data_IF_896988593347
#
_entry.id   IF_896988593347
#
_cell.length_a   1.000
_cell.length_b   1.000
_cell.length_c   1.000
_cell.angle_alpha   90.00
_cell.angle_beta   90.00
_cell.angle_gamma   90.00
#
_symmetry.space_group_name_H-M   'P 1'
#
loop_
_entity.id
_entity.type
_entity.pdbx_description
1 polymer ?
#
# COMPACT_ATOMS: atom_id res chain seq x y z
N UNK A 1 -9.75 -6.96 17.91
CA UNK A 1 -9.39 -7.33 16.30
C UNK A 1 -7.88 -7.52 16.60
N UNK A 2 -7.94 -8.62 15.10
CA UNK A 2 -6.13 -8.85 15.24
C UNK A 2 -4.93 -7.26 15.13
N UNK A 3 -5.36 -6.78 14.43
CA UNK A 3 -5.14 -5.72 13.66
C UNK A 3 -4.52 -4.53 15.38
N UNK A 4 -5.60 -4.78 16.36
CA UNK A 4 -5.24 -4.10 17.74
C UNK A 4 -4.48 -4.70 18.49
N UNK A 5 -4.30 -6.39 18.34
CA UNK A 5 -3.13 -7.11 18.92
C UNK A 5 -1.74 -7.15 18.04
N UNK A 6 -2.01 -6.76 17.03
CA UNK A 6 -0.81 -6.17 16.51
C UNK A 6 -0.02 -4.91 16.44
N UNK A 7 -1.05 -4.03 17.03
CA UNK A 7 -0.36 -2.54 17.27
C UNK A 7 0.13 -3.13 19.14
N UNK A 8 -0.40 -3.64 19.52
CA UNK A 8 0.11 -3.81 20.99
C UNK A 8 1.46 -4.66 21.00
N UNK A 9 1.44 -5.28 20.06
CA UNK A 9 2.99 -6.37 20.09
C UNK A 9 3.01 -6.48 18.74
N UNK A 10 4.19 -5.86 18.14
CA UNK A 10 4.41 -5.38 16.80
C UNK A 10 4.90 -7.45 16.34
N UNK A 11 5.46 -8.31 17.11
CA UNK A 11 5.67 -9.69 16.83
C UNK A 11 4.52 -10.57 16.32
N UNK A 12 3.01 -9.92 16.32
CA UNK A 12 2.21 -10.52 16.10
C UNK A 12 1.84 -10.39 14.35
N UNK A 13 3.12 -9.53 13.91
CA UNK A 13 2.74 -9.08 12.17
C UNK A 13 3.21 -10.78 12.00
N UNK A 14 4.13 -11.05 12.28
CA UNK A 14 4.01 -12.55 11.98
C UNK A 14 2.99 -13.64 11.47
N UNK A 15 1.71 -13.12 12.64
CA UNK A 15 0.44 -14.07 11.38
C UNK A 15 0.33 -13.80 9.85
N UNK A 16 -0.20 -12.17 10.18
CA UNK A 16 -0.40 -11.92 8.68
C UNK A 16 0.46 -12.64 7.73
N UNK A 17 1.90 -12.20 8.18
CA UNK A 17 2.85 -12.77 7.32
C UNK A 17 2.76 -13.90 6.50
N UNK A 18 2.67 -15.32 7.76
CA UNK A 18 2.56 -16.71 7.66
C UNK A 18 1.46 -16.89 7.03
N UNK A 19 -0.13 -16.47 6.37
CA UNK A 19 -1.30 -16.20 5.37
C UNK A 19 -0.33 -15.53 4.35
N UNK A 20 0.22 -14.59 4.28
CA UNK A 20 0.35 -14.29 2.79
C UNK A 20 1.71 -14.92 2.20
N UNK A 21 2.28 -15.49 2.69
CA UNK A 21 3.91 -16.74 2.10
C UNK A 21 2.74 -17.96 1.96
N UNK A 22 2.03 -18.44 2.59
CA UNK A 22 0.88 -19.62 2.02
C UNK A 22 0.55 -19.71 1.17
N UNK A 23 0.27 -20.42 -0.02
CA UNK A 23 -0.10 -20.55 -1.42
C UNK A 23 -1.81 -21.00 -1.26
N UNK A 24 -2.25 -21.66 -0.34
CA UNK A 24 -3.46 -22.12 -0.21
C UNK A 24 -4.14 -21.29 0.56
N UNK A 25 -3.95 -20.04 0.27
CA UNK A 25 -4.91 -18.77 0.98
C UNK A 25 -4.12 -17.22 0.90
N UNK A 26 -2.82 -17.09 0.75
CA UNK A 26 -2.21 -15.79 0.17
C UNK A 26 -3.07 -14.95 -0.59
N UNK A 27 -4.06 -15.77 -1.76
CA UNK A 27 -4.84 -15.18 -3.14
C UNK A 27 -5.42 -13.95 -1.67
N UNK A 28 -6.57 -14.94 -1.12
CA UNK A 28 -7.62 -14.16 -0.34
C UNK A 28 -7.42 -13.59 1.03
N UNK A 29 -6.51 -13.46 1.35
CA UNK A 29 -5.46 -12.89 2.16
C UNK A 29 -5.18 -11.43 2.15
N UNK A 30 -4.72 -11.81 0.71
CA UNK A 30 -4.11 -10.58 0.42
C UNK A 30 -5.15 -9.56 0.21
N UNK A 31 -6.27 -9.93 -0.69
CA UNK A 31 -7.87 -9.30 -0.64
C UNK A 31 -8.29 -8.49 0.20
N UNK A 32 -8.42 -9.52 1.52
CA UNK A 32 -8.65 -8.77 2.70
C UNK A 32 -8.21 -8.31 3.33
N UNK A 33 -6.88 -8.15 3.52
CA UNK A 33 -5.79 -7.46 3.65
C UNK A 33 -5.65 -5.88 3.20
N UNK A 34 -5.67 -5.85 1.85
CA UNK A 34 -5.73 -4.68 0.91
C UNK A 34 -6.88 -4.04 1.45
N UNK A 35 -8.44 -4.99 1.21
CA UNK A 35 -9.44 -4.23 1.52
C UNK A 35 -9.15 -3.32 2.78
N UNK A 36 -9.24 -3.95 3.82
CA UNK A 36 -8.76 -3.40 5.23
C UNK A 36 -8.12 -2.12 5.06
N UNK A 37 -6.77 -2.34 4.87
CA UNK A 37 -5.74 -1.19 4.47
C UNK A 37 -6.09 -0.13 3.97
N UNK A 38 -6.87 -0.20 2.49
CA UNK A 38 -6.91 0.72 1.72
C UNK A 38 -8.69 1.47 2.06
N UNK A 39 -9.19 1.07 2.96
CA UNK A 39 -10.37 1.27 3.24
C UNK A 39 -9.95 2.65 4.62
N UNK A 40 -8.85 2.29 5.38
CA UNK A 40 -8.33 3.16 6.55
C UNK A 40 -7.38 4.48 5.85
N UNK A 41 -6.96 4.30 4.68
CA UNK A 41 -5.77 5.07 4.73
C UNK A 41 -5.49 6.56 5.18
N UNK A 42 -6.65 6.96 5.79
CA UNK A 42 -6.79 7.98 6.21
C UNK A 42 -5.95 8.06 7.52
N UNK A 43 -6.33 6.89 8.25
CA UNK A 43 -5.93 6.83 9.50
C UNK A 43 -3.84 6.98 9.84
N UNK A 44 -3.60 6.62 8.11
CA UNK A 44 -1.74 7.38 8.25
C UNK A 44 -2.10 8.85 8.93
N UNK A 45 -2.90 10.10 8.67
CA UNK A 45 -2.60 11.16 9.07
C UNK A 45 -3.10 11.54 10.73
N UNK A 46 -3.96 10.50 10.70
CA UNK A 46 -4.98 10.61 12.11
C UNK A 46 -4.61 9.62 13.26
N UNK A 47 -4.23 8.39 12.84
CA UNK A 47 -3.73 7.65 13.85
C UNK A 47 -2.75 7.64 14.81
N UNK A 48 -2.23 6.49 15.66
CA UNK A 48 -1.54 6.73 16.90
C UNK A 48 -0.19 6.31 15.97
N UNK A 49 1.32 7.25 16.67
CA UNK A 49 2.53 6.30 16.04
C UNK A 49 2.51 5.39 16.25
N UNK A 50 1.77 4.07 16.41
CA UNK A 50 1.56 2.53 17.03
C UNK A 50 1.26 2.19 15.21
N UNK A 51 -0.54 2.73 15.44
CA UNK A 51 -1.14 2.48 14.15
C UNK A 51 -0.52 2.64 12.79
N UNK A 52 -0.19 4.22 12.49
CA UNK A 52 0.57 3.79 11.41
C UNK A 52 1.92 2.89 11.25
N UNK A 53 2.82 3.19 12.19
CA UNK A 53 3.83 2.27 11.90
C UNK A 53 3.01 0.71 11.26
N UNK A 54 2.08 0.18 12.42
CA UNK A 54 1.49 -1.09 11.88
C UNK A 54 0.55 -1.20 10.58
N UNK A 55 0.02 0.32 10.34
CA UNK A 55 -0.45 0.18 8.86
C UNK A 55 0.59 0.20 8.02
N UNK A 56 1.89 0.99 7.64
CA UNK A 56 3.06 0.96 7.06
C UNK A 56 3.54 -0.41 6.52
N UNK A 57 3.53 -1.02 7.96
CA UNK A 57 4.24 -2.58 7.69
C UNK A 57 3.42 -3.85 7.65
N UNK A 58 1.76 -3.77 7.79
CA UNK A 58 1.15 -4.39 7.02
C UNK A 58 0.86 -4.61 5.60
N UNK A 59 0.86 -2.74 5.44
CA UNK A 59 0.64 -2.49 3.67
C UNK A 59 2.11 -3.43 3.03
N UNK A 60 3.47 -3.05 3.27
CA UNK A 60 4.78 -3.42 3.07
C UNK A 60 4.99 -5.11 2.75
N UNK A 61 4.55 -6.06 3.71
CA UNK A 61 4.36 -7.30 3.52
C UNK A 61 3.02 -7.74 2.52
N UNK A 62 1.99 -6.83 2.60
CA UNK A 62 1.25 -7.26 1.91
C UNK A 62 1.82 -6.81 0.16
N UNK A 63 2.32 -5.69 -0.11
CA UNK A 63 3.11 -5.37 -1.48
C UNK A 63 4.05 -6.60 -1.63
N UNK A 64 4.60 -6.72 -0.90
CA UNK A 64 6.30 -8.00 -0.73
C UNK A 64 5.58 -9.61 -1.20
N UNK A 65 4.16 -9.59 -0.72
CA UNK A 65 3.62 -10.61 -1.16
C UNK A 65 3.15 -10.63 -2.94
N UNK A 66 2.63 -9.35 -2.88
CA UNK A 66 2.20 -9.24 -4.34
C UNK A 66 3.54 -9.22 -5.64
N UNK A 67 4.56 -8.77 -5.02
CA UNK A 67 5.70 -9.19 -5.78
C UNK A 67 6.51 -9.92 -5.95
N UNK A 68 5.94 -11.46 -4.71
CA UNK A 68 6.33 -12.56 -5.01
C UNK A 68 5.80 -13.76 -5.59
N UNK A 69 4.48 -13.75 -5.61
CA UNK A 69 3.51 -14.85 -5.95
C UNK A 69 2.56 -13.62 -6.93
N UNK A 70 2.82 -14.30 -8.42
CA UNK A 70 2.03 -13.74 -9.33
C UNK A 70 0.56 -13.91 -9.16
N UNK A 71 -0.39 -14.53 -8.53
CA UNK A 71 -1.79 -14.69 -8.21
C UNK A 71 -2.02 -13.56 -8.02
N UNK A 72 -1.29 -13.03 -6.68
CA UNK A 72 -1.65 -11.91 -6.13
C UNK A 72 -1.32 -10.38 -6.70
N UNK A 73 -1.05 -10.33 -7.85
CA UNK A 73 -1.35 -9.24 -8.59
C UNK A 73 -2.63 -8.57 -9.51
N UNK A 74 -3.48 -9.71 -9.30
CA UNK A 74 -4.53 -9.24 -9.71
C UNK A 74 -5.53 -8.80 -8.90
N UNK A 75 -5.32 -8.84 -7.40
CA UNK A 75 -5.54 -8.78 -5.95
C UNK A 75 -5.31 -7.08 -5.91
N UNK A 76 -4.24 -6.63 -6.68
CA UNK A 76 -3.71 -5.43 -6.28
C UNK A 76 -3.83 -4.35 -7.19
N UNK A 77 -4.55 -5.01 -8.45
CA UNK A 77 -4.63 -4.18 -9.58
C UNK A 77 -5.82 -3.07 -9.33
N UNK A 78 -7.19 -3.59 -9.18
CA UNK A 78 -8.02 -2.63 -8.72
C UNK A 78 -7.70 -1.58 -7.61
N UNK A 79 -6.73 -1.23 -7.04
CA UNK A 79 -7.12 -0.80 -5.93
C UNK A 79 -5.76 0.07 -6.12
N UNK A 80 -4.63 -0.10 -7.09
CA UNK A 80 -3.56 0.72 -7.15
C UNK A 80 -4.07 2.63 -7.52
N UNK A 81 -5.07 2.67 -8.21
CA UNK A 81 -5.58 4.25 -8.26
C UNK A 81 -5.76 4.39 -7.40
N UNK A 82 -6.72 4.29 -6.57
CA UNK A 82 -7.68 4.49 -5.24
C UNK A 82 -6.29 4.97 -4.26
N UNK A 83 -5.00 3.94 -4.48
CA UNK A 83 -3.72 3.80 -3.18
C UNK A 83 -3.15 5.69 -3.85
N UNK A 84 -2.53 5.25 -4.92
CA UNK A 84 -2.16 6.81 -5.63
C UNK A 84 -2.94 8.00 -5.71
N UNK A 85 -4.14 7.91 -5.54
CA UNK A 85 -4.64 8.91 -5.77
C UNK A 85 -5.11 9.47 -4.17
N UNK A 86 -5.35 8.61 -3.48
CA UNK A 86 -5.05 9.04 -2.07
C UNK A 86 -3.84 9.15 -1.44
N UNK A 87 -3.02 8.55 -1.51
CA UNK A 87 -1.49 9.11 -1.22
C UNK A 87 -1.05 10.45 -1.41
N UNK A 88 -1.57 10.81 -2.97
CA UNK A 88 -1.13 12.16 -3.12
C UNK A 88 -2.00 13.30 -2.96
N UNK A 89 -3.42 13.19 -2.80
CA UNK A 89 -4.23 13.75 -2.08
C UNK A 89 -4.11 14.34 -0.77
N UNK A 90 -3.67 12.88 0.02
CA UNK A 90 -3.44 13.42 1.71
C UNK A 90 -2.61 13.73 2.33
N UNK A 91 -1.13 13.88 1.04
CA UNK A 91 0.16 14.18 1.08
C UNK A 91 0.25 15.86 0.85
N UNK A 92 -0.97 16.19 -0.20
CA UNK A 92 -1.19 17.77 0.16
C UNK A 92 -1.76 18.40 1.07
N UNK A 93 -3.32 17.57 1.65
CA UNK A 93 -4.22 17.97 2.20
C UNK A 93 -3.72 17.82 3.91
N UNK A 94 -2.53 16.82 4.51
CA UNK A 94 -2.99 16.55 5.77
C UNK A 94 -2.02 16.71 6.72
N UNK A 95 -1.58 17.07 7.75
CA UNK A 95 -0.81 17.91 8.76
C UNK A 95 0.66 16.38 8.72
N UNK A 96 0.33 15.15 8.44
CA UNK A 96 1.82 14.22 8.41
C UNK A 96 1.64 13.85 7.26
N UNK A 97 2.25 14.81 6.27
CA UNK A 97 2.59 13.53 4.62
C UNK A 97 3.49 12.74 4.28
N UNK A 98 4.53 12.45 5.07
CA UNK A 98 5.44 12.00 5.11
C UNK A 98 4.67 10.38 5.18
N UNK A 99 3.87 10.17 5.58
CA UNK A 99 3.65 8.76 5.88
C UNK A 99 2.60 8.27 4.55
N UNK A 100 2.11 9.34 3.64
CA UNK A 100 1.90 9.06 2.40
C UNK A 100 3.25 8.41 1.66
N UNK A 101 3.60 9.44 1.61
CA UNK A 101 5.45 9.24 0.84
C UNK A 101 5.61 8.31 1.01
N UNK A 102 6.16 7.45 1.86
CA UNK A 102 6.00 6.55 2.45
C UNK A 102 5.62 4.95 2.03
N UNK A 103 4.32 5.24 1.66
CA UNK A 103 3.41 4.44 1.34
C UNK A 103 3.63 4.27 -0.08
N UNK A 104 3.69 5.56 -0.65
CA UNK A 104 3.87 5.47 -2.15
C UNK A 104 5.82 4.86 -2.48
N UNK A 105 6.53 5.19 -1.88
CA UNK A 105 7.65 4.75 -1.85
C UNK A 105 7.33 3.02 -2.03
N UNK A 106 6.89 2.24 -1.17
CA UNK A 106 6.77 1.15 -0.58
C UNK A 106 6.10 0.63 -2.16
N UNK A 107 4.89 0.90 -2.48
CA UNK A 107 4.36 0.73 -3.63
C UNK A 107 5.45 0.73 -4.80
N UNK A 108 5.82 1.82 -5.30
CA UNK A 108 6.73 2.15 -6.24
C UNK A 108 7.87 0.90 -6.15
N UNK A 109 8.40 0.50 -4.93
CA UNK A 109 9.03 -0.66 -5.12
C UNK A 109 8.90 -1.87 -5.40
N UNK A 110 7.53 -2.69 -4.82
CA UNK A 110 6.71 -3.59 -5.37
C UNK A 110 6.58 -3.85 -6.47
N UNK A 111 6.20 -2.65 -7.27
CA UNK A 111 5.58 -2.79 -8.64
C UNK A 111 6.81 -2.82 -9.45
N UNK A 112 8.01 -2.27 -9.13
CA UNK A 112 9.10 -1.79 -10.18
C UNK A 112 9.73 -2.74 -10.10
N UNK A 113 9.69 -3.74 -9.10
CA UNK A 113 10.99 -5.09 -8.38
C UNK A 113 10.64 -6.54 -9.25
N UNK A 114 9.01 -6.62 -9.71
CA UNK A 114 8.79 -7.18 -10.46
C UNK A 114 8.57 -7.22 -11.99
N UNK A 115 9.53 -7.58 -13.01
CA UNK A 115 9.66 -7.44 -14.20
C UNK A 115 8.57 -8.30 -15.24
N UNK A 116 7.59 -8.40 -14.62
CA UNK A 116 6.29 -9.38 -15.12
C UNK A 116 5.32 -8.29 -15.29
N UNK A 117 5.18 -7.02 -14.41
CA UNK A 117 4.11 -6.96 -14.43
C UNK A 117 3.95 -5.27 -15.09
N UNK A 118 4.18 -5.50 -16.11
CA UNK A 118 4.05 -4.66 -17.70
C UNK A 118 2.90 -3.51 -17.75
N UNK A 119 1.70 -3.77 -17.35
CA UNK A 119 0.41 -3.45 -17.32
C UNK A 119 0.36 -2.29 -16.35
N UNK A 120 0.56 -2.61 -15.29
CA UNK A 120 0.21 -2.44 -13.79
C UNK A 120 0.96 -1.21 -13.79
N UNK A 121 2.84 -1.38 -14.27
CA UNK A 121 3.89 -0.38 -14.30
C UNK A 121 3.39 0.84 -14.98
N UNK A 122 2.85 0.43 -16.20
CA UNK A 122 2.21 1.48 -17.38
C UNK A 122 0.92 2.40 -16.83
N UNK A 123 0.31 1.47 -16.33
CA UNK A 123 -0.63 2.43 -15.80
C UNK A 123 -0.35 3.05 -14.39
N UNK A 124 0.99 2.66 -13.63
CA UNK A 124 1.26 3.13 -12.81
C UNK A 124 2.75 4.56 -12.77
N UNK A 125 2.70 4.31 -14.26
CA UNK A 125 3.83 5.50 -15.07
C UNK A 125 2.74 6.37 -15.49
N UNK A 126 1.39 6.32 -16.16
CA UNK A 126 0.63 7.20 -16.20
C UNK A 126 -0.06 8.13 -15.10
N UNK A 127 -0.13 7.22 -14.11
CA UNK A 127 -0.54 8.07 -12.80
C UNK A 127 0.59 9.12 -12.15
N UNK A 128 1.72 8.58 -12.50
CA UNK A 128 2.63 9.48 -11.65
C UNK A 128 2.99 10.89 -12.94
N UNK A 129 2.79 10.72 -14.36
CA UNK A 129 3.21 11.80 -15.12
C UNK A 129 2.39 12.96 -15.49
N UNK A 130 0.86 12.19 -14.80
CA UNK A 130 -0.40 13.40 -14.82
C UNK A 130 -0.32 13.91 -13.43
N UNK A 131 0.38 13.31 -12.61
CA UNK A 131 0.80 13.74 -11.52
C UNK A 131 1.34 15.20 -11.13
N UNK A 132 2.44 14.84 -11.84
CA UNK A 132 3.75 15.29 -12.06
C UNK A 132 3.19 16.68 -13.00
N UNK A 133 2.57 16.52 -14.07
CA UNK A 133 2.06 17.88 -14.63
C UNK A 133 1.05 18.83 -13.96
N UNK A 134 0.19 18.25 -12.78
CA UNK A 134 -0.88 19.02 -12.20
C UNK A 134 0.06 19.60 -11.42
N UNK A 135 1.48 19.08 -10.66
CA UNK A 135 2.09 20.01 -9.64
C UNK A 135 2.37 21.07 -10.13
N UNK A 136 3.21 20.28 -11.71
CA UNK A 136 4.32 21.80 -11.82
C UNK A 136 3.00 22.93 -12.24
N UNK A 137 1.79 22.45 -12.80
CA UNK A 137 1.08 23.83 -13.34
C UNK A 137 0.37 24.44 -11.75
N UNK A 138 0.63 23.95 -10.27
CA UNK A 138 0.57 24.36 -9.47
C UNK A 138 1.35 25.67 -8.97
N UNK A 139 3.14 25.52 -9.49
CA UNK A 139 3.75 25.85 -8.85
C UNK A 139 4.52 26.81 -9.87
N UNK A 140 3.47 27.17 -11.21
CA UNK A 140 3.62 27.82 -12.57
C UNK A 140 2.74 29.38 -12.34
#
# INVERSE_FOLDING_TARGET
>A
ALFDHIVDRETFILIPQHFLTNQAVTRVFTEILLQFLVGRMKDLSTGSRQETTTMLNLFKIAFSAVSTIPENESVLRPHIRSVVGSCLRHAMQEKRPVHYYMLLKTLFRAVSSGGKFELLMKEFISLLKSLLDSLTKLLS
#
